data_IF_777957468830
#
_entry.id   IF_777957468830
#
_cell.length_a   1.000
_cell.length_b   1.000
_cell.length_c   1.000
_cell.angle_alpha   90.00
_cell.angle_beta   90.00
_cell.angle_gamma   90.00
#
_symmetry.space_group_name_H-M   'P 1'
#
loop_
_entity.id
_entity.type
_entity.pdbx_description
1 polymer ?
#
# COMPACT_ATOMS: atom_id res chain seq x y z
N UNK A 1 -5.48 15.90 -11.36
CA UNK A 1 -5.27 16.17 -9.99
C UNK A 1 -5.28 15.45 -9.29
N UNK A 2 -4.15 15.07 -8.71
CA UNK A 2 -3.67 13.43 -7.37
C UNK A 2 -4.45 13.90 -6.08
N UNK A 3 -5.30 13.05 -5.43
CA UNK A 3 -5.94 12.88 -4.34
C UNK A 3 -4.60 12.78 -3.94
N UNK A 4 -4.55 13.64 -2.37
CA UNK A 4 -3.38 13.01 -1.05
C UNK A 4 -4.20 11.52 -1.02
N UNK A 5 -3.03 10.77 -0.11
CA UNK A 5 -3.61 9.57 -0.03
C UNK A 5 -3.03 9.77 1.72
N UNK A 6 -4.59 9.81 2.51
CA UNK A 6 -4.99 9.62 3.84
C UNK A 6 -5.05 7.94 3.92
N UNK A 7 -3.88 7.88 4.84
CA UNK A 7 -4.12 6.42 5.50
C UNK A 7 -4.97 6.44 7.16
N UNK A 8 -5.25 4.94 7.40
CA UNK A 8 -5.88 4.94 8.41
C UNK A 8 -4.78 4.50 9.57
N UNK A 9 -4.95 4.64 10.36
CA UNK A 9 -4.06 3.96 11.80
C UNK A 9 -3.62 2.88 11.31
N UNK A 10 -4.76 1.89 11.14
CA UNK A 10 -4.15 0.64 11.19
C UNK A 10 -3.20 0.33 10.17
N UNK A 11 -3.56 0.97 8.61
CA UNK A 11 -2.67 0.60 7.51
C UNK A 11 -1.42 1.37 7.75
N UNK A 12 -0.85 2.81 8.48
CA UNK A 12 0.19 3.01 9.27
C UNK A 12 1.63 1.56 9.93
N UNK A 13 0.24 1.25 10.40
CA UNK A 13 1.30 0.04 11.18
C UNK A 13 0.89 -1.18 10.58
N UNK A 14 0.37 -1.91 9.93
CA UNK A 14 0.08 -2.61 8.63
C UNK A 14 1.73 -2.34 7.98
N UNK A 15 1.86 -0.83 7.62
CA UNK A 15 3.32 -1.31 6.72
C UNK A 15 4.01 -0.93 7.38
N UNK A 16 4.22 -0.76 8.60
CA UNK A 16 5.77 -0.42 9.56
C UNK A 16 6.42 -1.99 9.73
N UNK A 17 4.62 -2.91 10.23
CA UNK A 17 5.15 -3.75 10.76
C UNK A 17 5.71 -4.72 9.89
N UNK A 18 5.15 -4.75 8.11
CA UNK A 18 5.87 -5.57 7.06
C UNK A 18 7.11 -4.68 7.07
N UNK A 19 7.11 -3.57 7.43
CA UNK A 19 8.98 -3.32 7.08
C UNK A 19 9.91 -3.45 7.81
N UNK A 20 9.28 -3.56 9.29
CA UNK A 20 10.05 -4.24 9.89
C UNK A 20 10.71 -5.66 9.80
N UNK A 21 9.60 -6.61 9.43
CA UNK A 21 9.62 -7.90 9.44
C UNK A 21 10.49 -8.23 8.10
N UNK A 22 10.42 -7.43 7.02
CA UNK A 22 11.27 -7.90 5.99
C UNK A 22 12.83 -7.46 6.44
N UNK A 23 12.86 -6.60 7.19
CA UNK A 23 14.37 -5.88 7.32
C UNK A 23 14.69 -7.13 8.46
N UNK A 24 13.89 -7.55 9.35
CA UNK A 24 14.72 -8.59 10.23
C UNK A 24 15.04 -9.70 9.46
N UNK A 25 14.05 -10.39 8.39
CA UNK A 25 14.11 -11.34 7.86
C UNK A 25 14.96 -11.13 6.27
N UNK A 26 15.02 -10.21 5.79
CA UNK A 26 15.26 -10.69 4.53
C UNK A 26 16.66 -8.69 4.38
N UNK A 27 16.92 -8.54 3.20
CA UNK A 27 18.17 -7.84 3.19
C UNK A 27 17.32 -6.45 3.00
N UNK A 28 18.07 -4.92 2.85
CA UNK A 28 17.56 -3.98 2.81
C UNK A 28 16.66 -3.93 1.21
N UNK A 29 17.20 -4.50 0.49
CA UNK A 29 16.86 -4.25 -0.89
C UNK A 29 15.53 -4.97 -1.04
N UNK A 30 15.18 -5.88 -0.43
CA UNK A 30 13.91 -6.25 -0.21
C UNK A 30 12.63 -5.28 0.46
N UNK A 31 13.02 -4.71 1.08
CA UNK A 31 12.84 -3.64 1.84
C UNK A 31 12.42 -2.02 1.00
N UNK A 32 12.99 -1.90 0.24
CA UNK A 32 13.22 -0.68 -0.69
C UNK A 32 12.00 -1.39 -2.10
N UNK A 33 12.50 -2.15 -2.63
CA UNK A 33 11.31 -2.44 -3.51
C UNK A 33 10.28 -3.04 -3.08
N UNK A 34 9.44 -3.18 -1.65
CA UNK A 34 8.70 -3.40 -1.15
C UNK A 34 7.93 -1.63 -0.88
N UNK A 35 8.44 -0.85 -0.55
CA UNK A 35 8.76 0.36 -0.40
C UNK A 35 7.65 0.68 -1.82
N UNK A 36 8.53 0.94 -2.94
CA UNK A 36 8.99 1.14 -4.58
C UNK A 36 7.46 0.41 -5.03
N UNK A 37 6.81 -0.71 -4.78
CA UNK A 37 5.78 -1.12 -5.43
C UNK A 37 4.53 -0.68 -4.13
N UNK A 38 4.47 -0.67 -3.19
CA UNK A 38 4.03 0.34 -2.48
C UNK A 38 3.14 1.08 -3.54
N UNK A 39 4.35 2.35 -3.13
CA UNK A 39 3.85 3.39 -3.72
C UNK A 39 3.72 3.67 -4.98
N UNK A 40 3.99 2.48 -5.87
CA UNK A 40 3.85 2.70 -7.57
C UNK A 40 2.30 2.47 -7.51
N UNK A 41 1.76 1.43 -6.74
CA UNK A 41 0.39 0.75 -6.37
C UNK A 41 -0.63 2.13 -5.84
N UNK A 42 -0.18 3.10 -5.05
CA UNK A 42 -1.10 4.17 -4.40
C UNK A 42 -0.65 5.05 -5.49
N UNK A 43 0.14 5.79 -6.20
CA UNK A 43 0.30 7.04 -7.39
C UNK A 43 -0.83 6.07 -8.62
N UNK A 44 -1.15 4.61 -9.02
CA UNK A 44 -1.98 4.33 -9.82
C UNK A 44 -3.23 4.45 -9.01
N UNK A 45 -3.76 4.39 -7.84
CA UNK A 45 -5.15 4.46 -6.91
C UNK A 45 -5.09 5.77 -6.87
N UNK A 46 -4.42 6.62 -7.13
CA UNK A 46 -4.44 8.56 -7.29
C UNK A 46 -4.58 8.90 -8.22
N UNK A 47 -4.36 8.58 -9.50
CA UNK A 47 -4.47 8.95 -10.55
C UNK A 47 -5.44 8.32 -11.08
N UNK A 48 -5.85 6.96 -11.37
CA UNK A 48 -7.48 6.35 -11.58
C UNK A 48 -8.15 5.48 -10.58
N UNK A 49 -8.96 6.30 -9.69
CA UNK A 49 -9.09 5.59 -8.59
C UNK A 49 -10.75 4.56 -8.58
N UNK A 50 -10.67 4.30 -10.03
CA UNK A 50 -11.62 3.66 -10.23
C UNK A 50 -11.18 1.96 -11.29
N UNK A 51 -9.84 2.19 -11.09
CA UNK A 51 -8.93 1.37 -11.71
C UNK A 51 -9.40 0.05 -10.84
N UNK A 52 -9.30 -0.08 -9.90
CA UNK A 52 -9.57 -1.75 -9.04
C UNK A 52 -11.05 -1.80 -8.75
N UNK A 53 -11.17 -3.11 -8.82
CA UNK A 53 -13.10 -3.52 -8.70
C UNK A 53 -13.45 -3.34 -7.20
N UNK A 54 -14.16 -2.90 -6.69
CA UNK A 54 -15.19 -2.84 -5.48
C UNK A 54 -15.24 -4.19 -5.06
N UNK A 55 -14.30 -4.75 -4.28
CA UNK A 55 -14.43 -6.26 -3.42
C UNK A 55 -15.51 -6.11 -2.40
N UNK A 56 -16.10 -5.12 -1.96
CA UNK A 56 -17.93 -5.24 -1.22
C UNK A 56 -18.27 -5.10 -2.45
N UNK A 57 -19.03 -6.37 -2.74
CA UNK A 57 -20.57 -6.73 -3.13
C UNK A 57 -21.51 -6.98 -2.13
N UNK A 58 -22.26 -6.19 -1.80
CA UNK A 58 -22.83 -6.36 -0.11
C UNK A 58 -23.78 -7.52 -0.85
N UNK A 59 -24.14 -8.73 -0.38
CA UNK A 59 -24.82 -10.14 -0.42
C UNK A 59 -26.14 -9.19 0.01
N UNK A 60 -26.80 -8.57 -1.41
CA UNK A 60 -28.53 -8.77 -1.76
C UNK A 60 -29.34 -9.49 -1.16
#
# INVERSE_FOLDING_TARGET
MSKPVIWSPSAELDFSAILDYLMENWDFKVVEHFIEITSSALSQITNSPGQYPLIHKEKK
#
